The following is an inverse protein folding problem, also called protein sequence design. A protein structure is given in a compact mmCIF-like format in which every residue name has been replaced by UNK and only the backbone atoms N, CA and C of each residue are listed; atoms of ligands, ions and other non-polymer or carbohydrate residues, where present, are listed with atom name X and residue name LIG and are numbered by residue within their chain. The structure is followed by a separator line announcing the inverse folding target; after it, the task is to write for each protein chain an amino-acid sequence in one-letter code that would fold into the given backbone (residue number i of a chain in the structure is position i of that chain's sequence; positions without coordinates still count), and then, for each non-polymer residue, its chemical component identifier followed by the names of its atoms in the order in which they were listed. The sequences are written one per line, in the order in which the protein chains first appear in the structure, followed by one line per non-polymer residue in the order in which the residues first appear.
data_IF_833790815626
#
_entry.id   IF_833790815626
#
_cell.length_a   1.000
_cell.length_b   1.000
_cell.length_c   1.000
_cell.angle_alpha   90.00
_cell.angle_beta   90.00
_cell.angle_gamma   90.00
#
_symmetry.space_group_name_H-M   'P 1'
#
loop_
_entity.id
_entity.type
_entity.pdbx_description
1 polymer ?
#
# COMPACT_ATOMS: atom_id res chain seq x y z
N UNK A 1 43.57 -31.24 -19.88
CA UNK A 1 42.06 -31.67 -18.85
C UNK A 1 42.59 -32.01 -18.01
N UNK A 2 42.50 -31.03 -16.89
CA UNK A 2 42.96 -31.33 -15.27
C UNK A 2 41.46 -32.21 -15.04
N UNK A 3 42.02 -33.39 -14.91
CA UNK A 3 41.34 -34.71 -14.87
C UNK A 3 41.01 -34.36 -12.61
N UNK A 4 39.94 -34.13 -12.63
CA UNK A 4 39.32 -33.54 -11.34
C UNK A 4 38.35 -35.00 -10.68
N UNK A 5 39.54 -35.90 -10.08
CA UNK A 5 39.04 -37.06 -9.51
C UNK A 5 37.79 -36.73 -8.32
N UNK A 6 36.80 -37.74 -8.37
CA UNK A 6 35.83 -37.48 -8.16
C UNK A 6 36.59 -37.80 -6.54
N UNK A 7 35.98 -36.78 -6.07
CA UNK A 7 37.23 -36.43 -4.29
C UNK A 7 35.74 -36.80 -3.42
N UNK A 8 35.89 -37.03 -2.13
CA UNK A 8 35.53 -37.39 -0.84
C UNK A 8 34.54 -36.06 -0.97
N UNK A 9 35.15 -35.37 -1.25
CA UNK A 9 34.72 -33.81 -0.81
C UNK A 9 33.55 -33.20 -1.70
N UNK A 10 33.75 -33.57 -2.79
CA UNK A 10 32.10 -33.27 -3.78
C UNK A 10 30.95 -34.55 -3.34
N UNK A 11 31.63 -35.75 -3.33
CA UNK A 11 30.06 -36.59 -2.68
C UNK A 11 29.56 -36.04 -1.31
N UNK A 12 30.43 -35.35 -0.32
CA UNK A 12 30.14 -34.68 1.10
C UNK A 12 29.18 -33.46 0.53
N UNK A 13 29.92 -32.85 0.14
CA UNK A 13 29.19 -31.13 -0.50
C UNK A 13 27.71 -31.55 -1.39
N UNK A 14 27.75 -32.45 -2.15
CA UNK A 14 26.26 -32.89 -2.85
C UNK A 14 25.69 -33.29 -1.69
N UNK A 15 25.72 -34.86 -1.35
CA UNK A 15 24.43 -35.01 0.12
C UNK A 15 24.34 -33.84 1.17
N UNK A 16 25.40 -33.15 0.99
CA UNK A 16 25.06 -31.58 2.18
C UNK A 16 23.84 -30.72 1.45
N UNK A 17 24.38 -30.74 0.43
CA UNK A 17 23.40 -29.57 -0.49
C UNK A 17 21.71 -30.37 -0.61
N UNK A 18 21.72 -31.71 -1.15
CA UNK A 18 20.80 -32.63 -1.46
C UNK A 18 19.83 -32.64 0.02
N UNK A 19 20.39 -32.34 1.44
CA UNK A 19 19.81 -32.54 2.70
C UNK A 19 19.05 -31.28 3.08
N UNK A 20 20.19 -30.04 2.53
CA UNK A 20 19.81 -28.87 2.51
C UNK A 20 18.64 -28.43 2.04
N UNK A 21 18.59 -28.82 0.38
CA UNK A 21 16.92 -28.58 -0.08
C UNK A 21 15.87 -29.12 0.12
N UNK A 22 15.89 -30.99 0.83
CA UNK A 22 14.77 -31.40 1.12
C UNK A 22 14.65 -30.71 2.43
N UNK A 23 15.38 -30.12 3.57
CA UNK A 23 14.59 -29.00 4.45
C UNK A 23 14.23 -27.86 4.14
N UNK A 24 14.61 -27.52 3.15
CA UNK A 24 13.92 -26.27 2.57
C UNK A 24 12.66 -26.40 2.24
N UNK A 25 12.04 -27.48 1.30
CA UNK A 25 11.14 -27.73 0.96
C UNK A 25 10.41 -28.75 1.72
N UNK A 26 10.62 -28.88 2.82
CA UNK A 26 9.73 -29.57 3.91
C UNK A 26 9.63 -28.66 4.85
N UNK A 27 10.81 -27.07 5.19
CA UNK A 27 9.83 -26.17 6.16
C UNK A 27 8.72 -25.34 5.12
N UNK A 28 8.79 -25.31 3.97
CA UNK A 28 8.04 -24.64 2.94
C UNK A 28 6.66 -25.09 2.95
N UNK A 29 6.64 -26.57 3.13
CA UNK A 29 5.39 -27.08 3.14
C UNK A 29 5.16 -27.07 4.36
N UNK A 30 5.56 -26.96 5.26
CA UNK A 30 5.00 -26.60 6.82
C UNK A 30 4.20 -25.29 6.54
N UNK A 31 4.80 -23.91 6.11
CA UNK A 31 4.88 -22.78 6.12
C UNK A 31 3.34 -22.85 5.48
N UNK A 32 3.16 -23.48 4.60
CA UNK A 32 2.20 -23.14 3.54
C UNK A 32 1.02 -24.14 4.12
N UNK A 33 1.08 -25.27 5.26
CA UNK A 33 -0.13 -25.81 5.33
C UNK A 33 -0.32 -25.40 7.16
N UNK A 34 0.25 -24.96 7.73
CA UNK A 34 0.22 -24.31 9.29
C UNK A 34 0.78 -22.94 9.73
N UNK A 35 0.80 -21.61 8.71
CA UNK A 35 1.01 -20.58 9.18
C UNK A 35 -0.06 -20.31 9.02
N UNK A 36 -0.60 -19.77 10.05
CA UNK A 36 -1.01 -18.49 10.51
C UNK A 36 -1.35 -16.93 9.87
N UNK A 37 -2.09 -16.76 9.47
CA UNK A 37 -1.96 -15.28 8.71
C UNK A 37 -3.20 -14.08 9.04
N UNK A 38 -3.88 -14.74 10.01
CA UNK A 38 -4.49 -13.54 10.96
C UNK A 38 -3.53 -12.69 11.38
N UNK A 39 -4.19 -11.48 10.95
CA UNK A 39 -3.60 -10.33 12.04
C UNK A 39 -4.68 -9.26 12.33
N UNK A 40 -4.43 -9.06 13.68
CA UNK A 40 -5.81 -8.47 13.98
C UNK A 40 -5.22 -6.36 13.69
N UNK A 41 -6.48 -5.73 13.72
CA UNK A 41 -6.55 -4.06 13.53
C UNK A 41 -5.56 -3.55 14.42
N UNK A 42 -5.54 -4.29 15.75
CA UNK A 42 -4.73 -3.53 17.02
C UNK A 42 -3.20 -3.91 16.48
N UNK A 43 -2.65 -4.88 16.30
CA UNK A 43 -1.39 -5.66 16.23
C UNK A 43 -0.48 -4.28 14.97
N UNK A 44 -1.80 -4.04 13.74
CA UNK A 44 -1.57 -3.62 12.63
C UNK A 44 -1.15 -1.97 13.07
N UNK A 45 -2.06 -1.05 14.15
CA UNK A 45 -1.76 -0.04 14.83
C UNK A 45 -0.55 -0.46 15.89
N UNK A 46 -0.53 -1.14 16.54
CA UNK A 46 0.65 -0.68 17.63
C UNK A 46 2.21 -1.11 16.61
N UNK A 47 1.87 -1.91 15.67
CA UNK A 47 3.43 -1.49 14.94
C UNK A 47 3.37 -0.57 13.75
N UNK A 48 2.52 0.53 13.82
CA UNK A 48 2.42 1.52 13.08
C UNK A 48 3.50 2.38 14.11
N UNK A 49 2.01 2.75 15.24
CA UNK A 49 3.00 3.60 16.13
C UNK A 49 4.17 3.62 17.21
N UNK A 50 4.33 2.14 17.15
CA UNK A 50 5.99 1.95 17.11
C UNK A 50 7.08 2.17 16.27
N UNK A 51 6.65 2.52 14.90
CA UNK A 51 7.59 2.38 13.94
C UNK A 51 6.91 4.07 12.92
N UNK A 52 6.68 4.56 14.04
CA UNK A 52 6.24 5.65 13.24
C UNK A 52 7.25 6.65 12.15
N UNK A 53 8.35 6.70 12.75
CA UNK A 53 9.48 7.11 11.99
C UNK A 53 9.89 6.71 10.79
N UNK A 54 10.07 5.39 10.62
CA UNK A 54 9.69 4.91 9.39
C UNK A 54 8.88 5.13 8.55
N UNK A 55 8.02 5.48 8.71
CA UNK A 55 7.13 5.61 7.80
C UNK A 55 7.01 6.69 7.32
N UNK A 56 7.57 7.35 6.07
CA UNK A 56 7.64 8.42 5.45
C UNK A 56 7.01 8.51 4.21
N UNK A 57 6.52 9.72 3.59
CA UNK A 57 5.77 9.27 2.22
C UNK A 57 6.51 9.41 1.17
N UNK A 58 6.57 8.62 0.01
CA UNK A 58 7.77 8.44 -0.83
C UNK A 58 7.14 9.32 -2.00
N UNK A 59 5.53 10.11 -2.18
CA UNK A 59 5.09 10.96 -2.78
C UNK A 59 3.95 11.34 -2.05
N UNK A 60 3.77 13.10 -2.40
CA UNK A 60 2.74 13.90 -2.17
C UNK A 60 0.95 13.00 -2.33
N UNK A 61 0.42 12.92 -0.73
CA UNK A 61 -0.99 13.05 -1.15
C UNK A 61 -1.98 13.68 -0.59
N UNK A 62 -3.24 13.62 -1.24
CA UNK A 62 -4.13 14.61 -0.79
C UNK A 62 -5.42 13.72 -0.25
N UNK A 63 -6.13 14.52 0.05
CA UNK A 63 -7.81 14.00 0.32
C UNK A 63 -9.06 15.35 -0.08
N UNK A 64 -9.20 15.16 -0.81
CA UNK A 64 -10.19 15.98 -2.00
C UNK A 64 -11.08 15.62 -2.88
N UNK A 65 -11.52 16.51 -3.97
CA UNK A 65 -12.68 16.02 -4.95
C UNK A 65 -12.07 17.09 -6.36
N UNK A 66 -12.08 16.13 -7.06
CA UNK A 66 -12.16 16.45 -8.80
C UNK A 66 -13.25 15.93 -9.31
N UNK A 67 -13.51 17.51 -10.19
CA UNK A 67 -14.67 17.01 -11.13
C UNK A 67 -14.22 17.21 -12.61
N UNK A 68 -13.81 17.08 -14.20
CA UNK A 68 -13.62 17.15 -15.17
C UNK A 68 -14.86 17.69 -15.76
N UNK A 69 -15.36 18.60 -16.66
CA UNK A 69 -16.68 18.78 -17.24
C UNK A 69 -16.76 19.80 -18.11
N UNK A 70 -17.37 19.72 -19.17
CA UNK A 70 -17.40 20.46 -20.36
C UNK A 70 -18.23 21.95 -19.78
N UNK A 71 -17.53 23.00 -20.32
CA UNK A 71 -17.98 24.78 -19.82
C UNK A 71 -19.41 24.78 -20.10
N UNK A 72 -20.10 24.21 -21.10
CA UNK A 72 -21.32 23.86 -21.79
C UNK A 72 -22.31 23.09 -21.18
N UNK A 73 -21.80 22.24 -20.29
CA UNK A 73 -22.39 21.52 -19.34
C UNK A 73 -23.87 22.58 -18.42
N UNK A 74 -25.11 21.93 -18.37
CA UNK A 74 -25.92 22.30 -18.03
C UNK A 74 -25.69 22.76 -16.30
N UNK A 75 -26.50 23.71 -16.05
CA UNK A 75 -26.62 23.63 -14.43
C UNK A 75 -25.27 23.92 -13.43
N UNK A 76 -24.66 24.23 -14.51
CA UNK A 76 -23.25 24.60 -13.83
C UNK A 76 -23.07 25.40 -12.50
N UNK A 77 -24.36 26.36 -12.01
CA UNK A 77 -24.52 26.89 -11.05
C UNK A 77 -24.49 26.00 -9.63
N UNK A 78 -25.36 24.87 -10.03
CA UNK A 78 -26.37 23.79 -8.83
C UNK A 78 -24.44 22.77 -8.67
N UNK A 79 -23.91 22.73 -9.53
CA UNK A 79 -22.54 22.15 -9.94
C UNK A 79 -21.31 22.87 -8.62
N UNK A 80 -21.58 24.49 -8.37
CA UNK A 80 -20.44 24.70 -8.17
C UNK A 80 -20.94 24.93 -6.38
N UNK A 81 -22.28 24.87 -6.23
CA UNK A 81 -22.82 25.09 -4.84
C UNK A 81 -22.87 23.35 -4.34
N UNK A 82 -22.97 22.61 -4.70
CA UNK A 82 -22.94 20.88 -4.16
C UNK A 82 -21.45 20.57 -4.03
N UNK A 83 -20.71 21.33 -4.76
CA UNK A 83 -19.30 21.12 -4.82
C UNK A 83 -18.47 21.21 -3.81
N UNK A 84 -18.66 22.18 -3.24
CA UNK A 84 -18.21 23.28 -1.92
C UNK A 84 -19.31 22.42 -0.54
N UNK A 85 -19.96 21.87 -0.64
CA UNK A 85 -20.95 21.41 0.48
C UNK A 85 -20.04 20.15 1.20
N UNK A 86 -20.36 19.72 2.31
CA UNK A 86 -20.22 19.13 3.17
C UNK A 86 -21.20 18.20 3.62
N UNK A 87 -22.41 18.58 3.02
CA UNK A 87 -23.91 17.46 3.26
C UNK A 87 -24.07 16.69 2.28
N UNK A 88 -24.73 15.15 2.97
CA UNK A 88 -24.82 13.86 2.47
C UNK A 88 -25.22 14.39 1.22
N UNK A 89 -26.64 14.87 1.39
CA UNK A 89 -27.48 15.17 0.36
C UNK A 89 -27.11 15.54 -0.94
N UNK A 90 -26.36 17.07 -0.37
CA UNK A 90 -25.70 17.38 -1.83
C UNK A 90 -24.60 17.15 -2.02
N UNK A 91 -23.75 16.14 -2.03
CA UNK A 91 -22.67 15.10 -2.41
C UNK A 91 -23.42 14.29 -3.04
N UNK A 92 -24.49 13.57 -2.62
CA UNK A 92 -25.37 12.73 -3.79
C UNK A 92 -25.81 13.47 -4.91
N UNK A 93 -26.61 14.74 -4.55
CA UNK A 93 -26.69 14.97 -5.60
C UNK A 93 -25.66 16.16 -6.86
N UNK A 94 -24.52 15.83 -6.09
CA UNK A 94 -23.01 16.26 -7.22
C UNK A 94 -22.72 15.01 -7.50
N UNK A 95 -22.91 13.83 -6.68
CA UNK A 95 -22.66 12.66 -7.91
C UNK A 95 -23.28 12.02 -8.75
N UNK A 96 -24.79 12.42 -8.74
CA UNK A 96 -25.66 12.35 -9.55
C UNK A 96 -25.83 12.79 -10.85
N UNK A 97 -25.45 14.33 -10.37
CA UNK A 97 -24.96 15.13 -11.93
C UNK A 97 -23.35 14.97 -12.43
N UNK A 98 -22.76 14.66 -11.88
CA UNK A 98 -20.97 14.17 -12.33
C UNK A 98 -21.59 12.52 -13.23
N UNK A 99 -22.57 11.68 -13.04
CA UNK A 99 -22.85 10.95 -13.57
C UNK A 99 -23.34 10.90 -14.86
N UNK A 100 -24.15 11.80 -15.25
CA UNK A 100 -24.79 12.53 -16.31
C UNK A 100 -23.34 13.33 -17.43
N UNK A 101 -23.27 14.33 -16.63
CA UNK A 101 -22.38 15.56 -17.44
C UNK A 101 -20.63 15.19 -17.57
N UNK A 102 -20.00 14.79 -16.20
CA UNK A 102 -18.67 14.81 -16.06
C UNK A 102 -18.09 13.84 -16.50
N UNK A 103 -16.64 14.55 -17.80
CA UNK A 103 -15.64 13.66 -18.15
C UNK A 103 -14.96 12.74 -17.30
N UNK A 104 -14.92 13.21 -16.27
CA UNK A 104 -13.94 12.20 -14.84
C UNK A 104 -14.51 13.15 -14.22
N UNK A 105 -15.10 12.36 -12.48
CA UNK A 105 -15.31 12.89 -11.43
C UNK A 105 -14.92 11.62 -10.49
N UNK A 106 -14.19 12.50 -9.38
CA UNK A 106 -13.78 12.18 -7.99
C UNK A 106 -13.98 12.85 -6.44
N UNK A 107 -15.20 12.50 -6.15
CA UNK A 107 -15.65 12.84 -5.09
C UNK A 107 -15.84 12.48 -3.60
N UNK A 108 -14.77 11.21 -3.52
CA UNK A 108 -14.59 10.92 -2.19
C UNK A 108 -13.29 11.62 -1.55
N UNK A 109 -13.99 12.53 -0.80
CA UNK A 109 -12.77 13.00 0.10
C UNK A 109 -12.13 12.61 1.94
N UNK A 110 -12.67 11.47 1.82
CA UNK A 110 -12.66 10.65 2.80
C UNK A 110 -10.73 10.17 2.98
N UNK A 111 -10.60 9.24 1.79
CA UNK A 111 -9.21 8.77 1.44
C UNK A 111 -8.15 9.80 1.34
N UNK A 112 -6.88 9.33 1.62
CA UNK A 112 -5.56 9.40 0.93
C UNK A 112 -5.66 9.17 -0.68
N UNK A 113 -5.57 9.94 -1.90
CA UNK A 113 -4.79 9.45 -2.73
C UNK A 113 -3.78 10.01 -3.13
N UNK A 114 -2.67 9.40 -4.32
CA UNK A 114 -1.86 10.10 -4.37
C UNK A 114 -2.08 11.57 -5.61
N UNK A 115 -1.40 12.55 -5.11
CA UNK A 115 -1.28 13.40 -5.96
C UNK A 115 -1.08 13.38 -7.64
N UNK A 116 0.07 12.67 -7.75
CA UNK A 116 0.25 12.83 -9.48
C UNK A 116 -1.23 11.67 -10.12
N UNK A 117 -1.77 10.90 -9.47
CA UNK A 117 -3.37 10.73 -9.53
C UNK A 117 -3.88 12.05 -10.88
N UNK A 118 -3.84 12.87 -9.94
CA UNK A 118 -5.23 14.03 -10.59
C UNK A 118 -4.18 14.95 -11.62
N UNK A 119 -2.58 15.13 -10.87
CA UNK A 119 -1.75 16.08 -11.35
C UNK A 119 -1.22 15.77 -13.08
N UNK A 120 -1.79 14.33 -13.57
CA UNK A 120 -1.50 13.78 -14.96
C UNK A 120 -3.12 14.50 -15.34
N UNK A 121 -3.96 14.82 -15.37
CA UNK A 121 -5.36 15.22 -15.40
C UNK A 121 -5.51 16.71 -15.82
N UNK A 122 -4.74 16.98 -14.61
CA UNK A 122 -4.95 19.07 -14.70
C UNK A 122 -3.97 19.74 -16.06
N UNK A 123 -4.44 20.52 -16.61
CA UNK A 123 -3.76 21.04 -17.95
C UNK A 123 -2.26 21.88 -17.02
N UNK A 124 -1.22 21.39 -17.82
CA UNK A 124 0.01 21.96 -17.99
C UNK A 124 0.69 22.96 -17.15
N UNK A 125 -0.51 24.35 -17.22
CA UNK A 125 0.21 25.71 -16.80
C UNK A 125 -0.67 25.46 -15.68
N UNK A 126 -0.88 24.90 -15.00
CA UNK A 126 -1.61 24.84 -13.45
C UNK A 126 -0.45 24.22 -12.46
N UNK A 127 0.42 25.48 -12.30
CA UNK A 127 0.85 25.36 -10.92
C UNK A 127 0.64 24.14 -9.31
N UNK A 128 1.07 23.49 -8.96
CA UNK A 128 0.94 22.84 -8.04
C UNK A 128 1.15 23.51 -6.58
N UNK A 129 2.18 24.26 -6.65
CA UNK A 129 2.40 24.89 -5.27
C UNK A 129 0.85 26.24 -5.14
N UNK A 130 0.20 26.48 -6.54
CA UNK A 130 -0.34 27.55 -6.45
C UNK A 130 -2.12 26.44 -6.00
N UNK A 131 -2.29 25.63 -6.14
CA UNK A 131 -2.79 24.81 -5.46
C UNK A 131 -2.79 24.44 -4.13
N UNK A 132 -1.69 24.03 -3.41
CA UNK A 132 -1.49 23.47 -2.32
C UNK A 132 -1.48 24.80 -1.34
N UNK A 133 -1.03 25.85 -1.82
CA UNK A 133 -0.80 27.45 -0.79
C UNK A 133 -1.95 28.04 -1.18
N UNK A 134 -2.86 27.68 -2.06
CA UNK A 134 -4.40 28.64 -1.97
C UNK A 134 -5.11 28.34 -0.71
N UNK A 135 -4.87 29.93 -0.13
CA UNK A 135 -5.82 29.88 1.32
C UNK A 135 -7.28 29.60 1.04
N UNK A 136 -7.68 29.33 -0.08
CA UNK A 136 -8.94 28.95 -0.53
C UNK A 136 -8.66 26.85 -0.59
N UNK A 137 -9.77 26.49 -0.20
CA UNK A 137 -9.77 24.95 -0.17
C UNK A 137 -10.35 23.85 -1.67
N UNK A 138 -10.57 24.94 -2.48
CA UNK A 138 -11.41 24.98 -3.35
C UNK A 138 -10.91 26.03 -4.87
N UNK A 139 -10.19 25.03 -5.60
CA UNK A 139 -10.17 26.15 -7.00
C UNK A 139 -11.02 25.70 -8.18
N UNK A 140 -11.29 26.53 -8.94
CA UNK A 140 -11.78 26.31 -10.36
C UNK A 140 -10.59 26.55 -11.44
N UNK A 141 -10.21 25.48 -11.83
CA UNK A 141 -9.32 25.93 -13.66
C UNK A 141 -10.17 25.83 -14.72
N UNK A 142 -9.74 26.66 -15.82
CA UNK A 142 -10.29 26.49 -17.24
C UNK A 142 -9.17 26.15 -18.63
N UNK A 143 -9.71 25.20 -19.01
CA UNK A 143 -8.55 25.38 -20.41
C UNK A 143 -9.94 25.99 -21.36
N UNK A 144 -9.47 25.12 -23.05
CA UNK A 144 -10.86 25.89 -24.18
C UNK A 144 -11.38 25.24 -23.52
N UNK A 145 -12.00 23.94 -23.40
CA UNK A 145 -13.73 23.17 -23.33
C UNK A 145 -13.66 22.32 -22.57
N UNK A 146 -12.62 22.76 -21.19
CA UNK A 146 -13.36 22.36 -19.93
C UNK A 146 -12.98 23.12 -18.75
N UNK A 147 -13.77 22.53 -17.68
CA UNK A 147 -13.59 22.66 -16.24
C UNK A 147 -13.12 22.06 -15.32
N UNK A 148 -12.51 22.37 -14.42
CA UNK A 148 -11.85 21.60 -13.81
C UNK A 148 -11.64 22.14 -12.10
N UNK A 149 -12.53 21.49 -11.41
CA UNK A 149 -12.89 21.66 -10.27
C UNK A 149 -12.00 20.96 -9.08
N UNK A 150 -11.08 21.64 -8.14
CA UNK A 150 -10.64 20.77 -7.68
C UNK A 150 -10.95 21.53 -6.16
N UNK A 151 -10.93 20.75 -5.05
CA UNK A 151 -11.73 20.72 -3.33
C UNK A 151 -10.25 19.93 -2.91
N UNK A 152 -9.48 20.73 -2.04
CA UNK A 152 -8.35 19.87 -1.14
C UNK A 152 -9.13 20.07 0.30
N UNK A 153 -9.23 18.90 1.13
CA UNK A 153 -9.95 18.61 2.13
C UNK A 153 -8.29 18.84 3.26
N UNK A 154 -7.48 18.26 2.71
CA UNK A 154 -6.05 18.04 3.62
C UNK A 154 -5.11 17.72 2.16
N UNK A 155 -3.65 17.92 3.05
CA UNK A 155 -2.39 17.58 2.03
C UNK A 155 -1.28 16.67 2.61
N UNK A 156 -0.66 16.19 2.15
CA UNK A 156 0.82 15.88 2.71
C UNK A 156 1.74 15.67 1.46
N UNK A 157 3.49 16.30 2.34
CA UNK A 157 4.29 16.42 1.41
C UNK A 157 4.49 15.21 1.13
N UNK A 158 5.29 14.68 0.17
CA UNK A 158 6.58 13.38 0.33
C UNK A 158 7.66 13.91 1.34
N UNK A 159 8.04 13.29 2.18
CA UNK A 159 8.70 12.76 3.49
C UNK A 159 8.46 13.17 4.69
N UNK A 160 7.41 13.86 4.84
CA UNK A 160 6.07 13.72 6.12
C UNK A 160 5.90 12.38 6.16
N UNK A 161 5.30 12.21 7.51
CA UNK A 161 4.99 11.39 8.69
C UNK A 161 3.41 10.57 7.53
N UNK A 162 3.84 9.44 7.02
CA UNK A 162 2.49 8.70 5.99
C UNK A 162 1.57 8.18 6.93
N UNK A 163 0.21 8.84 6.63
CA UNK A 163 -0.99 8.18 7.40
C UNK A 163 -1.21 6.82 7.64
N UNK A 164 -1.51 5.93 8.72
CA UNK A 164 -2.13 5.31 8.91
C UNK A 164 -2.94 4.20 7.91
N UNK A 165 -3.94 5.10 7.70
CA UNK A 165 -4.27 4.30 6.12
C UNK A 165 -3.98 4.25 5.25
N UNK A 166 -2.70 4.56 5.16
CA UNK A 166 -2.29 4.57 3.87
C UNK A 166 -0.75 3.24 3.77
N UNK A 167 -0.25 3.38 5.33
CA UNK A 167 0.26 2.12 4.84
C UNK A 167 -0.14 0.91 5.97
N UNK A 168 -1.12 0.99 6.33
CA UNK A 168 -1.86 -0.49 6.81
C UNK A 168 -2.05 -1.58 6.24
N UNK A 169 -1.88 -1.36 4.43
CA UNK A 169 -1.56 -2.86 3.68
C UNK A 169 -0.45 -3.16 4.00
N UNK A 170 0.45 -2.45 3.19
CA UNK A 170 2.12 -2.90 3.61
C UNK A 170 2.54 -2.82 5.38
N UNK A 171 1.94 -2.63 5.65
CA UNK A 171 2.08 -2.78 7.69
C UNK A 171 1.73 -4.27 7.82
N UNK A 172 0.51 -4.86 7.30
CA UNK A 172 -0.06 -5.97 7.55
C UNK A 172 1.01 -7.22 6.59
N UNK A 173 2.05 -6.50 5.50
CA UNK A 173 2.21 -7.59 4.97
C UNK A 173 3.85 -7.78 5.55
N UNK A 174 4.28 -6.27 6.49
CA UNK A 174 5.72 -6.41 6.93
C UNK A 174 5.42 -7.55 8.07
N UNK A 175 4.51 -7.36 9.23
CA UNK A 175 3.90 -8.12 10.09
C UNK A 175 3.74 -9.98 9.55
N UNK A 176 3.46 -10.21 8.29
CA UNK A 176 3.08 -11.41 8.07
C UNK A 176 4.56 -12.16 7.61
N UNK A 177 5.52 -11.12 7.09
CA UNK A 177 6.71 -11.34 6.83
C UNK A 177 7.45 -11.89 7.99
N UNK A 178 7.36 -10.82 9.18
CA UNK A 178 8.42 -11.28 10.06
C UNK A 178 7.74 -12.41 10.95
N UNK A 179 6.51 -12.55 10.82
CA UNK A 179 5.54 -14.15 11.48
C UNK A 179 6.24 -15.09 10.96
N UNK A 180 6.42 -15.03 9.52
CA UNK A 180 7.09 -16.45 8.18
C UNK A 180 8.37 -16.69 9.05
N UNK A 181 9.12 -15.62 9.31
CA UNK A 181 10.75 -15.44 9.34
C UNK A 181 10.59 -16.11 10.68
N UNK A 182 9.81 -15.70 11.76
CA UNK A 182 9.85 -16.63 12.89
C UNK A 182 9.15 -17.69 13.08
N UNK A 183 8.64 -18.23 12.08
CA UNK A 183 7.91 -19.44 12.21
C UNK A 183 8.65 -20.16 11.87
N UNK A 184 9.95 -20.01 10.94
CA UNK A 184 10.78 -20.96 10.08
C UNK A 184 11.98 -21.00 11.11
N UNK A 185 12.13 -20.18 11.65
CA UNK A 185 13.55 -20.00 12.64
C UNK A 185 12.88 -20.74 14.03
N UNK A 186 11.67 -21.17 14.38
CA UNK A 186 10.54 -22.21 14.84
C UNK A 186 10.84 -23.20 14.84
N UNK A 187 10.46 -23.89 13.58
CA UNK A 187 10.59 -25.29 13.12
C UNK A 187 12.34 -25.69 12.71
N UNK A 188 13.11 -24.93 12.27
CA UNK A 188 14.37 -25.31 12.37
C UNK A 188 14.51 -25.82 14.10
N UNK A 189 14.43 -24.64 15.41
CA UNK A 189 14.53 -25.26 16.30
C UNK A 189 14.50 -26.64 16.74
N UNK A 190 13.01 -26.33 16.29
CA UNK A 190 12.22 -28.04 16.87
C UNK A 190 13.02 -29.39 16.00
N UNK A 191 13.37 -29.11 14.70
CA UNK A 191 14.49 -30.00 13.76
C UNK A 191 15.36 -30.10 14.86
N UNK A 192 16.49 -29.58 15.16
CA UNK A 192 17.77 -29.22 15.68
C UNK A 192 17.47 -30.32 17.14
N UNK A 193 16.37 -29.80 17.96
CA UNK A 193 16.15 -30.51 18.93
C UNK A 193 15.49 -31.48 18.82
N UNK A 194 14.62 -32.32 18.14
CA UNK A 194 14.32 -33.34 17.65
C UNK A 194 15.14 -34.58 17.40
N UNK A 195 15.95 -33.66 16.41
CA UNK A 195 17.19 -34.91 15.99
C UNK A 195 18.48 -34.53 17.67
N UNK A 196 18.79 -34.11 18.26
CA UNK A 196 19.41 -33.88 19.31
C UNK A 196 18.73 -35.64 20.19
N UNK A 197 17.30 -35.20 20.42
CA UNK A 197 16.82 -36.06 21.12
C UNK A 197 17.05 -37.86 20.85
N UNK A 198 16.60 -37.86 19.13
CA UNK A 198 16.71 -39.18 18.52
C UNK A 198 17.94 -39.53 18.23
N UNK A 199 19.23 -38.62 18.23
CA UNK A 199 20.24 -39.17 18.92
C UNK A 199 20.91 -39.82 20.14
N UNK A 200 19.91 -39.10 21.08
CA UNK A 200 20.19 -40.03 22.53
C UNK A 200 18.94 -41.12 22.86
N UNK A 201 18.14 -41.26 21.94
CA UNK A 201 17.47 -42.48 21.94
C UNK A 201 18.10 -43.82 21.35
N UNK A 202 19.64 -44.25 21.47
CA UNK A 202 19.93 -45.44 20.96
C UNK A 202 18.83 -46.74 21.57
N UNK A 203 17.81 -46.79 20.67
CA UNK A 203 16.76 -48.13 21.16
C UNK A 203 17.99 -49.19 20.71
N UNK A 204 17.92 -50.46 21.89
CA UNK A 204 18.54 -51.55 21.18
C UNK A 204 17.77 -52.73 21.37
#
# INVERSE_FOLDING_TARGET
LINIVEDDYIDDAVQNFKNSLLIFEYQKELVNQNFDTTISSVEILDYYNANIDKFKLDQDIFKGRLVIIDKNAPNLESLYSNFKSNDDDEIDDLISYCMLYALEYYVNDSSWNYFSSIKRKLPKNISETKIFYSKRKYDIVEDDNFLYLLFIKDFKFKGSISPFSVEKDKIKSLILNENKISYIKMLEKNIVHDAKLSNDIKIY
#
